data_IF_396985379450
#
_entry.id   IF_396985379450
#
_cell.length_a   1.000
_cell.length_b   1.000
_cell.length_c   1.000
_cell.angle_alpha   90.00
_cell.angle_beta   90.00
_cell.angle_gamma   90.00
#
_symmetry.space_group_name_H-M   'P 1'
#
loop_
_entity.id
_entity.type
_entity.pdbx_description
1 polymer ?
#
# COMPACT_ATOMS: atom_id res chain seq x y z
N UNK A 1 3.62 -39.97 12.99
CA UNK A 1 3.09 -40.03 11.18
C UNK A 1 3.78 -39.67 10.67
N UNK A 2 3.68 -40.64 9.50
CA UNK A 2 4.41 -41.02 8.34
C UNK A 2 3.99 -40.00 7.18
N UNK A 3 4.63 -39.32 6.97
CA UNK A 3 4.37 -38.47 5.40
C UNK A 3 4.61 -39.28 4.57
N UNK A 4 3.78 -39.21 3.84
CA UNK A 4 3.28 -40.63 2.58
C UNK A 4 3.73 -39.78 1.55
N UNK A 5 5.11 -39.38 1.37
CA UNK A 5 5.78 -39.38 -0.25
C UNK A 5 4.95 -39.67 -1.64
N UNK A 6 3.68 -41.07 -1.47
CA UNK A 6 3.63 -41.50 -2.50
C UNK A 6 2.87 -40.09 -3.12
N UNK A 7 2.28 -39.41 -2.29
CA UNK A 7 0.88 -38.02 -2.48
C UNK A 7 1.33 -37.40 -3.95
N UNK A 8 2.81 -37.26 -4.10
CA UNK A 8 3.51 -35.97 -5.03
C UNK A 8 3.85 -37.20 -6.09
N UNK A 9 3.65 -38.26 -5.90
CA UNK A 9 4.24 -39.51 -7.41
C UNK A 9 2.86 -39.87 -8.05
N UNK A 10 2.46 -38.35 -8.75
CA UNK A 10 0.82 -39.15 -10.20
C UNK A 10 1.71 -38.48 -10.82
N UNK A 11 1.92 -38.73 -12.55
CA UNK A 11 1.83 -38.44 -13.21
C UNK A 11 2.00 -37.01 -14.07
N UNK A 12 3.97 -37.09 -14.13
CA UNK A 12 4.77 -35.91 -14.72
C UNK A 12 4.34 -35.25 -16.23
N UNK A 13 2.95 -35.99 -16.52
CA UNK A 13 2.63 -35.52 -18.16
C UNK A 13 0.89 -34.91 -18.23
N UNK A 14 0.38 -34.23 -17.76
CA UNK A 14 -0.91 -34.04 -16.79
C UNK A 14 -1.10 -32.65 -16.67
N UNK A 15 -1.10 -31.81 -17.68
CA UNK A 15 -1.53 -30.53 -17.08
C UNK A 15 -2.50 -30.08 -16.14
N UNK A 16 -2.72 -29.97 -14.86
CA UNK A 16 -3.91 -29.79 -14.07
C UNK A 16 -4.69 -28.31 -14.15
N UNK A 17 -5.66 -28.53 -14.87
CA UNK A 17 -6.62 -27.35 -15.02
C UNK A 17 -6.53 -26.40 -13.58
N UNK A 18 -5.85 -25.20 -13.56
CA UNK A 18 -5.97 -24.16 -12.86
C UNK A 18 -7.03 -23.34 -13.13
N UNK A 19 -7.87 -23.26 -11.82
CA UNK A 19 -9.04 -22.05 -12.00
C UNK A 19 -8.46 -20.58 -11.35
N UNK A 20 -7.94 -19.61 -12.26
CA UNK A 20 -7.20 -18.50 -11.77
C UNK A 20 -7.99 -17.41 -12.88
N UNK A 21 -9.44 -17.51 -12.62
CA UNK A 21 -9.70 -16.10 -13.17
C UNK A 21 -10.05 -15.37 -12.02
N UNK A 22 -9.45 -14.12 -11.51
CA UNK A 22 -9.40 -13.22 -10.88
C UNK A 22 -10.72 -12.55 -10.23
N UNK A 23 -11.32 -11.94 -11.88
CA UNK A 23 -12.74 -11.91 -11.79
C UNK A 23 -13.90 -12.35 -11.55
N UNK A 24 -13.71 -13.54 -11.29
CA UNK A 24 -14.41 -14.94 -10.88
C UNK A 24 -14.81 -14.66 -9.19
N UNK A 25 -13.36 -14.29 -8.51
CA UNK A 25 -13.00 -14.50 -7.35
C UNK A 25 -13.52 -13.27 -6.33
N UNK A 26 -14.76 -13.67 -5.66
CA UNK A 26 -14.90 -12.51 -4.66
C UNK A 26 -13.82 -12.24 -3.68
N UNK A 27 -13.60 -10.74 -3.65
CA UNK A 27 -12.21 -10.25 -2.51
C UNK A 27 -13.30 -9.42 -1.49
N UNK A 28 -12.90 -10.63 -0.04
CA UNK A 28 -13.22 -9.57 1.03
C UNK A 28 -12.43 -8.59 1.29
N UNK A 29 -12.83 -7.55 2.11
CA UNK A 29 -12.44 -5.89 1.99
C UNK A 29 -10.85 -6.53 2.86
N UNK A 30 -10.46 -7.27 3.66
CA UNK A 30 -9.47 -7.05 4.19
C UNK A 30 -8.49 -7.65 3.00
N UNK A 31 -8.79 -8.45 1.96
CA UNK A 31 -7.98 -8.60 1.25
C UNK A 31 -7.43 -7.59 0.03
N UNK A 32 -8.69 -6.91 -0.06
CA UNK A 32 -7.94 -5.58 -0.73
C UNK A 32 -7.63 -4.84 0.08
N UNK A 33 -7.69 -4.38 1.66
CA UNK A 33 -6.50 -3.66 2.37
C UNK A 33 -5.25 -4.71 2.11
N UNK A 34 -5.13 -5.48 2.26
CA UNK A 34 -4.12 -6.28 2.35
C UNK A 34 -3.21 -5.88 0.56
N UNK A 35 -3.76 -6.01 -0.53
CA UNK A 35 -3.16 -5.44 -1.70
C UNK A 35 -2.50 -4.25 -1.91
N UNK A 36 -3.74 -3.09 -1.14
CA UNK A 36 -3.34 -1.71 -1.03
C UNK A 36 -2.44 -1.80 -0.55
N UNK A 37 -2.07 -1.94 0.99
CA UNK A 37 -1.07 -1.66 2.11
C UNK A 37 -0.03 -2.35 0.79
N UNK A 38 0.41 -3.57 0.65
CA UNK A 38 1.11 -4.20 -0.62
C UNK A 38 1.77 -2.93 -1.48
N UNK A 39 1.02 -2.37 -2.08
CA UNK A 39 0.48 -1.19 -4.01
C UNK A 39 1.68 -0.11 -2.68
N UNK A 40 1.02 0.22 -1.67
CA UNK A 40 1.27 2.03 -0.91
C UNK A 40 2.96 1.52 -0.60
N UNK A 41 3.33 0.16 -0.19
CA UNK A 41 4.63 -0.50 0.39
C UNK A 41 5.49 0.34 -1.01
N UNK A 42 5.34 -0.45 -1.88
CA UNK A 42 6.11 -0.13 -3.43
C UNK A 42 6.59 1.10 -3.65
N UNK A 43 4.90 2.04 -3.35
CA UNK A 43 4.49 3.58 -3.88
C UNK A 43 5.91 4.16 -3.21
N UNK A 44 5.57 4.06 -1.63
CA UNK A 44 6.52 4.53 -0.59
C UNK A 44 8.23 4.46 -0.92
N UNK A 45 8.34 2.82 -0.79
CA UNK A 45 10.00 2.39 -1.61
C UNK A 45 10.66 3.31 -2.58
N UNK A 46 10.05 3.37 -3.72
CA UNK A 46 9.91 3.83 -5.29
C UNK A 46 10.50 5.63 -4.72
N UNK A 47 9.40 6.03 -3.90
CA UNK A 47 9.25 7.74 -3.50
C UNK A 47 10.27 8.19 -2.86
N UNK A 48 11.36 6.87 -2.03
CA UNK A 48 12.09 7.60 -1.68
C UNK A 48 13.48 8.24 -1.76
N UNK A 49 14.19 7.74 -2.93
CA UNK A 49 15.13 8.44 -3.47
C UNK A 49 14.93 9.93 -3.68
N UNK A 50 13.26 9.85 -4.70
CA UNK A 50 13.13 11.14 -5.13
C UNK A 50 12.70 12.30 -4.31
N UNK A 51 12.51 11.71 -2.63
CA UNK A 51 11.92 12.29 -1.52
C UNK A 51 13.61 12.94 -1.13
N UNK A 52 14.87 11.90 -1.27
CA UNK A 52 16.26 12.43 -0.96
C UNK A 52 16.81 13.20 -1.32
N UNK A 53 16.37 13.66 -3.03
CA UNK A 53 17.19 14.09 -4.10
C UNK A 53 16.07 15.53 -3.79
N UNK A 54 15.26 15.91 -3.87
CA UNK A 54 13.96 17.00 -3.69
C UNK A 54 14.77 17.78 -2.35
N UNK A 55 14.50 16.69 -1.46
CA UNK A 55 15.45 17.26 -0.06
C UNK A 55 16.95 17.57 0.07
N UNK A 56 17.45 16.97 -0.65
CA UNK A 56 19.06 17.13 -1.21
C UNK A 56 18.82 18.89 -1.79
N UNK A 57 18.74 18.75 -3.13
CA UNK A 57 18.12 20.32 -3.64
C UNK A 57 17.63 21.29 -2.96
N UNK A 58 16.74 21.45 -1.98
CA UNK A 58 16.24 22.05 -1.30
C UNK A 58 17.36 22.60 0.09
N UNK A 59 18.17 21.89 0.03
CA UNK A 59 19.33 22.42 1.26
C UNK A 59 20.59 22.70 0.35
N UNK A 60 20.38 22.65 -0.95
CA UNK A 60 21.70 22.86 -1.54
C UNK A 60 21.70 25.11 -1.62
N UNK A 61 21.07 25.33 -0.71
CA UNK A 61 21.34 26.96 -0.44
C UNK A 61 19.66 27.51 -1.32
N UNK A 62 19.72 29.38 -0.85
CA UNK A 62 18.75 30.08 -1.85
C UNK A 62 18.18 29.58 -2.82
N UNK A 63 19.09 29.31 -4.22
CA UNK A 63 18.69 28.91 -5.35
C UNK A 63 17.93 28.07 -5.82
N UNK A 64 18.75 26.67 -4.37
CA UNK A 64 18.29 25.31 -4.42
C UNK A 64 16.67 24.79 -4.32
N UNK A 65 16.44 25.66 -3.00
CA UNK A 65 15.11 25.55 -1.95
C UNK A 65 14.15 26.57 -3.27
N UNK A 66 14.25 27.86 -4.04
CA UNK A 66 13.50 28.13 -4.65
C UNK A 66 13.17 27.07 -6.23
N UNK A 67 14.47 26.18 -6.53
CA UNK A 67 13.66 25.55 -7.32
C UNK A 67 13.50 23.81 -6.72
N UNK A 68 13.75 23.62 -5.67
CA UNK A 68 12.84 22.92 -4.95
C UNK A 68 11.20 23.04 -4.63
N UNK A 69 10.82 24.34 -4.54
CA UNK A 69 9.71 24.73 -4.20
C UNK A 69 8.99 24.93 -5.52
N UNK A 70 9.48 25.43 -6.72
CA UNK A 70 9.52 25.78 -7.79
C UNK A 70 8.36 24.08 -8.08
N UNK A 71 9.34 22.68 -8.69
CA UNK A 71 8.98 21.68 -8.54
C UNK A 71 7.73 21.58 -7.77
N UNK A 72 7.71 21.55 -6.58
CA UNK A 72 6.51 21.03 -5.66
C UNK A 72 5.08 22.11 -6.48
N UNK A 73 5.74 23.24 -7.01
CA UNK A 73 4.63 24.02 -7.05
C UNK A 73 3.82 23.87 -8.01
N UNK A 74 4.55 22.76 -9.03
CA UNK A 74 3.75 22.50 -10.87
C UNK A 74 2.94 21.16 -10.02
N UNK A 75 1.62 21.63 -11.10
CA UNK A 75 0.60 20.41 -10.88
C UNK A 75 0.85 18.93 -10.59
N UNK A 76 1.68 18.71 -11.56
CA UNK A 76 1.74 17.20 -11.74
C UNK A 76 2.42 16.28 -10.94
N UNK A 77 3.78 17.00 -9.88
CA UNK A 77 4.02 17.06 -8.59
C UNK A 77 2.78 17.46 -6.96
N UNK A 78 2.20 18.45 -7.61
CA UNK A 78 1.29 17.96 -6.07
C UNK A 78 0.33 17.16 -6.39
N UNK A 79 -0.15 16.78 -7.66
CA UNK A 79 -0.64 15.15 -7.88
C UNK A 79 0.01 14.04 -7.19
N UNK A 80 1.17 14.10 -7.31
CA UNK A 80 2.03 12.92 -6.93
C UNK A 80 2.24 13.12 -5.73
N UNK A 81 2.45 14.39 -4.78
CA UNK A 81 1.87 14.54 -3.49
C UNK A 81 0.90 14.03 -2.42
N UNK A 82 0.02 14.65 -3.36
CA UNK A 82 -1.28 13.45 -2.74
C UNK A 82 -1.57 12.49 -2.98
N UNK A 83 -1.02 11.71 -3.93
CA UNK A 83 -0.69 10.01 -3.85
C UNK A 83 0.22 9.75 -2.95
N UNK A 84 0.94 10.38 -2.97
CA UNK A 84 2.06 9.91 -1.44
C UNK A 84 1.73 10.13 -0.38
N UNK A 85 1.23 10.85 0.47
CA UNK A 85 0.30 11.13 1.11
C UNK A 85 -1.10 9.84 1.27
N UNK A 86 -1.48 9.75 0.39
CA UNK A 86 -2.58 8.56 0.40
C UNK A 86 -1.70 7.64 0.90
N UNK A 87 -0.79 7.15 0.07
CA UNK A 87 0.35 5.63 0.00
C UNK A 87 0.54 5.72 1.48
N UNK A 88 1.35 6.27 1.93
CA UNK A 88 1.79 6.80 3.06
C UNK A 88 0.75 6.66 4.30
N UNK A 89 -0.57 7.11 4.48
CA UNK A 89 -1.96 6.90 5.39
C UNK A 89 -1.96 5.62 5.37
N UNK A 90 -2.16 5.20 4.13
CA UNK A 90 -2.89 4.11 3.92
C UNK A 90 -1.65 2.68 4.50
N UNK A 91 -0.37 2.59 3.93
CA UNK A 91 0.61 1.90 4.67
C UNK A 91 0.66 1.75 6.01
N UNK A 92 0.72 3.14 6.70
CA UNK A 92 1.00 3.10 8.24
C UNK A 92 -0.26 2.34 9.02
N UNK A 93 -1.09 2.86 8.49
CA UNK A 93 -3.04 2.64 8.99
C UNK A 93 -3.20 0.80 8.81
N UNK A 94 -2.22 0.68 7.81
CA UNK A 94 -2.75 -0.88 7.22
C UNK A 94 -1.38 -1.96 8.13
N UNK A 95 0.09 -1.15 8.07
CA UNK A 95 0.71 -1.85 8.67
C UNK A 95 0.51 -2.18 10.31
N UNK A 96 -0.04 -0.48 10.92
CA UNK A 96 -0.80 -0.82 12.35
C UNK A 96 -1.47 -1.98 12.77
N UNK A 97 -2.88 -2.20 11.73
CA UNK A 97 -3.83 -3.10 12.01
C UNK A 97 -2.93 -4.64 11.53
N UNK A 98 -1.98 -4.84 11.07
CA UNK A 98 -1.56 -5.92 10.68
C UNK A 98 -0.55 -6.14 11.92
N UNK A 99 0.42 -5.40 12.55
CA UNK A 99 0.89 -5.27 13.76
C UNK A 99 0.39 -6.30 15.05
N UNK A 100 -1.22 -5.72 15.16
CA UNK A 100 -2.00 -5.54 16.40
C UNK A 100 -2.68 -6.77 16.05
N UNK A 101 -2.41 -7.66 14.39
CA UNK A 101 -2.98 -9.08 14.35
C UNK A 101 -2.15 -9.92 14.61
N UNK A 102 -1.24 -9.70 14.27
CA UNK A 102 0.24 -10.41 15.01
C UNK A 102 0.49 -10.44 16.89
N UNK A 103 -0.41 -9.85 17.37
CA UNK A 103 -0.28 -10.13 18.83
C UNK A 103 -1.68 -10.47 18.91
N UNK A 104 -2.62 -11.11 18.43
CA UNK A 104 -4.02 -11.42 18.72
C UNK A 104 -5.04 -10.45 19.02
N UNK A 105 -4.87 -8.64 18.83
CA UNK A 105 -5.27 -8.09 18.79
C UNK A 105 -6.47 -7.48 17.60
N UNK A 106 -7.84 -8.03 17.57
CA UNK A 106 -8.94 -7.79 16.88
C UNK A 106 -8.36 -8.63 15.44
N UNK A 107 -8.28 -9.78 15.47
CA UNK A 107 -8.27 -10.91 15.11
C UNK A 107 -9.37 -11.80 14.73
N UNK A 108 -10.44 -11.77 15.44
CA UNK A 108 -11.43 -12.36 15.34
C UNK A 108 -12.61 -11.74 14.25
N UNK A 109 -12.95 -12.55 13.19
CA UNK A 109 -13.17 -11.91 11.65
C UNK A 109 -14.31 -10.61 11.88
N UNK A 110 -15.42 -10.31 12.82
CA UNK A 110 -15.87 -8.69 12.76
C UNK A 110 -15.09 -7.91 13.27
N UNK A 111 -13.96 -7.85 14.10
CA UNK A 111 -13.30 -6.94 14.31
C UNK A 111 -12.24 -7.11 13.11
N UNK A 112 -11.65 -7.92 12.16
CA UNK A 112 -11.19 -7.61 11.18
C UNK A 112 -11.55 -6.97 10.10
N UNK A 113 -13.00 -7.31 10.18
CA UNK A 113 -13.53 -6.72 8.83
C UNK A 113 -13.78 -5.07 8.93
N UNK A 114 -13.88 -4.48 10.16
CA UNK A 114 -13.88 -3.43 10.81
C UNK A 114 -12.75 -3.11 10.14
N UNK A 115 -11.75 -3.45 10.99
CA UNK A 115 -10.46 -2.51 10.99
C UNK A 115 -10.02 -2.02 9.96
N UNK A 116 -10.43 -3.43 8.59
CA UNK A 116 -10.08 -3.00 7.34
C UNK A 116 -11.14 -1.78 6.50
N UNK A 117 -12.22 -2.04 7.20
CA UNK A 117 -13.23 -0.86 6.43
C UNK A 117 -12.82 0.56 6.81
N UNK A 118 -12.01 0.54 8.17
CA UNK A 118 -11.57 1.62 9.07
C UNK A 118 -10.53 2.12 8.09
N UNK A 119 -9.48 0.96 7.70
CA UNK A 119 -8.21 1.82 7.19
C UNK A 119 -8.58 2.18 6.06
N UNK A 120 -9.75 1.35 4.75
CA UNK A 120 -10.06 1.65 3.29
C UNK A 120 -10.88 2.70 3.31
N UNK A 121 -11.51 3.79 4.67
CA UNK A 121 -11.85 4.88 4.61
C UNK A 121 -11.36 5.76 5.05
N UNK A 122 -9.89 5.74 6.16
CA UNK A 122 -9.67 6.62 6.27
C UNK A 122 -8.50 7.31 5.71
N UNK A 123 -7.80 5.94 4.98
CA UNK A 123 -6.50 6.37 4.75
C UNK A 123 -6.56 7.59 3.11
N UNK A 124 -7.89 7.32 2.35
CA UNK A 124 -8.28 8.13 1.32
C UNK A 124 -8.85 10.05 1.94
N UNK A 125 -9.58 9.93 3.19
CA UNK A 125 -9.37 10.71 3.54
C UNK A 125 -8.38 12.24 3.91
N UNK A 126 -7.87 11.19 4.17
CA UNK A 126 -6.04 11.93 4.56
C UNK A 126 -5.51 12.27 2.60
N UNK A 127 -5.65 11.79 2.25
CA UNK A 127 -5.42 12.18 0.69
C UNK A 127 -6.37 13.49 0.28
N UNK A 128 -7.43 13.19 0.44
CA UNK A 128 -8.03 14.58 0.34
C UNK A 128 -8.17 15.94 0.77
N UNK A 129 -7.61 15.87 2.34
CA UNK A 129 -7.30 16.40 3.28
C UNK A 129 -5.62 17.11 2.68
N UNK A 130 -4.93 16.03 1.87
CA UNK A 130 -3.65 16.62 1.09
C UNK A 130 -3.89 17.27 0.14
N UNK A 131 -4.87 17.26 -0.92
CA UNK A 131 -5.41 17.87 -2.16
C UNK A 131 -6.21 18.81 -1.86
N UNK A 132 -7.18 19.60 -0.84
CA UNK A 132 -7.51 20.38 -0.11
C UNK A 132 -6.51 21.82 0.31
N UNK A 133 -4.97 20.89 0.95
CA UNK A 133 -4.02 21.89 0.98
C UNK A 133 -2.71 22.17 -0.20
N UNK A 134 -2.79 21.26 -1.37
CA UNK A 134 -1.90 21.13 -2.05
C UNK A 134 -2.80 21.40 -3.23
N UNK A 135 -3.83 21.86 -3.83
CA UNK A 135 -4.27 21.86 -4.93
C UNK A 135 -5.41 23.50 -4.91
#
# INVERSE_FOLDING_TARGET
MLFNATAWSYGSNMQKPVFFNIFQIQMPVGAITSIAHRISGILLAVGIPFSIYLLYVSLDGPDGYEQANAILASLPFRLVAVLFAWALAHHLLAGIRHLLSDIDIGSGLPHARRSAWTVNCLSPLFAVLAAVAFL
#
